data_IF_223241327200
#
_entry.id   IF_223241327200
#
_cell.length_a   1.000
_cell.length_b   1.000
_cell.length_c   1.000
_cell.angle_alpha   90.00
_cell.angle_beta   90.00
_cell.angle_gamma   90.00
#
_symmetry.space_group_name_H-M   'P 1'
#
loop_
_entity.id
_entity.type
_entity.pdbx_description
1 polymer ?
#
# COMPACT_ATOMS: atom_id res chain seq x y z
N UNK A 1 21.34 4.91 -65.26
CA UNK A 1 21.10 3.78 -64.42
C UNK A 1 20.85 4.48 -62.90
N UNK A 2 19.20 3.84 -63.32
CA UNK A 2 18.72 2.86 -62.30
C UNK A 2 18.69 3.02 -60.70
N UNK A 3 17.38 2.75 -60.31
CA UNK A 3 16.46 2.14 -60.38
C UNK A 3 15.60 2.58 -59.50
N UNK A 4 13.95 2.40 -59.70
CA UNK A 4 12.64 2.68 -58.61
C UNK A 4 12.27 1.68 -57.79
N UNK A 5 12.13 1.86 -56.88
CA UNK A 5 11.12 0.94 -55.93
C UNK A 5 10.00 1.82 -55.75
N UNK A 6 8.82 1.44 -56.30
CA UNK A 6 7.41 0.67 -55.62
C UNK A 6 7.27 0.64 -54.74
N UNK A 7 6.24 1.48 -54.17
CA UNK A 7 4.73 0.79 -53.47
C UNK A 7 4.41 -0.17 -53.70
N UNK A 8 4.16 -1.10 -52.82
CA UNK A 8 3.18 -2.34 -52.47
C UNK A 8 1.98 -2.25 -52.06
N UNK A 9 0.51 -1.68 -52.43
CA UNK A 9 -0.57 -2.18 -52.16
C UNK A 9 -0.94 -3.12 -51.92
N UNK A 10 -1.64 -3.51 -50.58
CA UNK A 10 -2.09 -4.65 -50.00
C UNK A 10 -3.52 -4.81 -50.36
N UNK A 11 -4.29 -5.45 -50.84
CA UNK A 11 -5.68 -5.55 -50.84
C UNK A 11 -5.82 -6.23 -49.91
N UNK A 12 -6.93 -6.18 -48.98
CA UNK A 12 -7.34 -7.63 -48.25
C UNK A 12 -8.64 -7.75 -48.87
N UNK A 13 -8.87 -8.50 -49.62
CA UNK A 13 -10.16 -8.92 -49.98
C UNK A 13 -10.96 -9.65 -48.70
N UNK A 14 -12.47 -9.50 -49.17
CA UNK A 14 -13.38 -9.78 -47.72
C UNK A 14 -14.02 -11.13 -48.06
N UNK A 15 -13.85 -11.42 -46.78
CA UNK A 15 -14.84 -12.98 -46.97
C UNK A 15 -15.59 -12.50 -45.50
N UNK A 16 -17.11 -12.55 -46.20
CA UNK A 16 -18.63 -12.22 -45.65
C UNK A 16 -18.34 -14.35 -44.83
N UNK A 17 -18.47 -14.23 -43.28
CA UNK A 17 -18.84 -15.17 -42.35
C UNK A 17 -20.50 -15.08 -42.56
N UNK A 18 -21.16 -15.90 -42.95
CA UNK A 18 -22.45 -15.99 -42.83
C UNK A 18 -23.05 -17.23 -41.92
N UNK A 19 -22.91 -16.40 -40.31
CA UNK A 19 -23.27 -17.25 -39.37
C UNK A 19 -24.75 -17.39 -39.60
N UNK A 20 -24.90 -18.55 -40.01
CA UNK A 20 -26.18 -19.45 -39.88
C UNK A 20 -26.72 -19.54 -38.13
N UNK A 21 -27.48 -18.78 -38.24
CA UNK A 21 -28.35 -18.67 -36.73
C UNK A 21 -28.93 -20.18 -36.66
N UNK A 22 -29.44 -20.88 -36.06
CA UNK A 22 -30.19 -21.67 -35.69
C UNK A 22 -30.91 -21.21 -34.69
N UNK A 23 -32.15 -20.91 -34.59
CA UNK A 23 -33.14 -20.55 -33.75
C UNK A 23 -33.47 -21.73 -32.96
N UNK A 24 -33.05 -22.12 -32.20
CA UNK A 24 -33.91 -23.32 -31.15
C UNK A 24 -34.92 -22.59 -30.49
N UNK A 25 -36.23 -22.86 -30.46
CA UNK A 25 -37.50 -22.65 -29.75
C UNK A 25 -36.97 -22.69 -28.52
N UNK A 26 -37.67 -22.06 -27.27
CA UNK A 26 -37.52 -23.00 -25.74
C UNK A 26 -38.96 -24.11 -25.63
N UNK A 27 -38.42 -24.68 -25.22
CA UNK A 27 -39.49 -25.88 -24.19
C UNK A 27 -39.88 -25.57 -23.44
N UNK A 28 -41.11 -25.11 -22.99
CA UNK A 28 -41.89 -24.21 -22.37
C UNK A 28 -41.70 -26.04 -21.52
N UNK A 29 -41.58 -26.44 -20.01
CA UNK A 29 -42.28 -27.27 -19.69
C UNK A 29 -42.22 -26.82 -17.48
N UNK A 30 -43.85 -26.57 -17.35
CA UNK A 30 -44.19 -26.19 -16.11
C UNK A 30 -43.55 -26.78 -14.58
N UNK A 31 -42.50 -26.91 -14.16
CA UNK A 31 -42.12 -27.43 -12.64
C UNK A 31 -42.47 -26.21 -11.74
N UNK A 32 -43.98 -26.77 -11.35
CA UNK A 32 -44.49 -26.11 -10.00
C UNK A 32 -43.88 -26.47 -8.65
N UNK A 33 -42.94 -25.80 -8.55
CA UNK A 33 -42.03 -26.43 -7.36
C UNK A 33 -42.98 -25.42 -6.02
N UNK A 34 -43.68 -25.88 -5.14
CA UNK A 34 -44.26 -25.40 -3.97
C UNK A 34 -43.32 -25.17 -2.78
N UNK A 35 -42.61 -24.02 -3.09
CA UNK A 35 -41.55 -23.78 -1.92
C UNK A 35 -42.67 -22.93 -0.68
N UNK A 36 -42.33 -23.98 0.14
CA UNK A 36 -42.89 -24.01 1.89
C UNK A 36 -41.87 -22.12 2.08
N UNK A 37 -42.76 -21.35 1.75
CA UNK A 37 -42.11 -19.80 3.12
C UNK A 37 -41.41 -20.41 4.63
N UNK A 38 -39.67 -20.88 4.68
CA UNK A 38 -39.12 -20.72 6.26
C UNK A 38 -38.73 -19.39 6.19
N UNK A 39 -39.39 -18.55 6.52
CA UNK A 39 -38.37 -16.93 7.01
C UNK A 39 -37.75 -17.35 8.30
N UNK A 40 -36.62 -17.78 7.96
CA UNK A 40 -35.83 -17.71 9.12
C UNK A 40 -34.95 -15.83 9.12
N UNK A 41 -35.54 -15.14 10.22
CA UNK A 41 -34.84 -14.38 10.57
C UNK A 41 -33.73 -14.74 11.41
N UNK A 42 -32.32 -14.57 10.74
CA UNK A 42 -31.32 -14.78 10.94
C UNK A 42 -30.66 -13.67 12.20
N UNK A 43 -31.29 -13.85 13.52
CA UNK A 43 -30.85 -13.06 14.71
C UNK A 43 -29.55 -12.91 14.46
N UNK A 44 -29.21 -11.95 14.08
CA UNK A 44 -27.23 -11.53 14.38
C UNK A 44 -27.22 -11.04 15.83
N UNK A 45 -26.28 -11.35 16.21
CA UNK A 45 -25.93 -11.04 17.77
C UNK A 45 -25.74 -10.13 17.83
N UNK A 46 -26.99 -9.29 18.55
CA UNK A 46 -26.50 -8.10 19.37
C UNK A 46 -25.26 -8.06 20.25
N UNK A 47 -24.59 -6.85 20.50
CA UNK A 47 -24.01 -6.66 21.78
C UNK A 47 -24.84 -5.42 22.31
N UNK A 48 -24.97 -6.55 23.31
CA UNK A 48 -25.49 -6.27 25.13
C UNK A 48 -24.29 -5.40 25.29
N UNK A 49 -24.84 -3.93 25.21
CA UNK A 49 -23.84 -3.02 25.77
C UNK A 49 -24.90 -2.69 27.83
N UNK A 50 -25.38 -3.38 27.46
CA UNK A 50 -26.07 -3.44 29.05
C UNK A 50 -25.42 -4.23 30.72
N UNK A 51 -24.45 -5.20 29.51
CA UNK A 51 -23.74 -6.42 30.67
C UNK A 51 -22.00 -5.33 31.20
N UNK A 52 -22.16 -4.99 32.18
CA UNK A 52 -20.72 -4.53 32.53
C UNK A 52 -19.73 -5.22 31.86
N UNK A 53 -18.78 -4.71 31.44
CA UNK A 53 -17.53 -5.43 30.70
C UNK A 53 -16.84 -6.48 31.48
N UNK A 54 -16.15 -7.56 31.25
CA UNK A 54 -15.49 -8.71 32.14
C UNK A 54 -14.15 -7.53 32.85
N UNK A 55 -14.25 -6.90 33.94
CA UNK A 55 -13.26 -5.87 34.55
C UNK A 55 -11.65 -7.16 34.78
N UNK A 56 -10.70 -6.97 34.17
CA UNK A 56 -9.40 -7.51 34.41
C UNK A 56 -9.32 -7.37 35.49
N UNK A 57 -9.43 -8.78 36.51
CA UNK A 57 -8.82 -8.70 37.93
C UNK A 57 -7.57 -8.69 37.52
N UNK A 58 -7.10 -7.30 37.81
CA UNK A 58 -5.42 -7.01 37.77
C UNK A 58 -5.50 -7.73 39.58
N UNK A 59 -4.53 -8.91 39.03
CA UNK A 59 -3.62 -9.67 40.58
C UNK A 59 -2.91 -8.69 41.10
N UNK A 60 -3.42 -8.08 42.01
CA UNK A 60 -1.58 -7.40 43.22
C UNK A 60 -1.02 -9.03 43.86
N UNK A 61 -0.31 -8.64 43.69
CA UNK A 61 0.77 -10.21 44.10
C UNK A 61 1.37 -10.89 43.22
N UNK A 62 2.32 -10.39 42.42
CA UNK A 62 3.29 -10.89 42.13
C UNK A 62 4.98 -10.04 41.93
N UNK A 63 5.37 -10.00 42.95
CA UNK A 63 7.02 -9.29 42.95
C UNK A 63 7.15 -9.39 41.52
N UNK A 64 7.49 -8.31 40.26
CA UNK A 64 7.85 -8.41 39.50
C UNK A 64 9.48 -7.68 39.46
N UNK A 65 10.27 -7.64 39.17
CA UNK A 65 12.00 -6.99 39.16
C UNK A 65 12.15 -5.98 38.72
N UNK A 66 12.15 -4.53 39.45
CA UNK A 66 12.31 -3.34 38.84
C UNK A 66 13.04 -3.47 37.99
N UNK A 67 12.63 -3.01 36.78
CA UNK A 67 13.53 -2.17 36.04
C UNK A 67 13.73 -1.14 36.17
N UNK A 68 15.47 -0.67 36.28
CA UNK A 68 16.19 0.14 36.37
C UNK A 68 15.73 1.06 35.16
N UNK A 69 14.76 1.88 35.57
CA UNK A 69 14.43 2.98 34.44
C UNK A 69 15.59 3.96 34.55
N UNK A 70 16.89 3.73 33.68
CA UNK A 70 17.91 4.99 33.71
C UNK A 70 16.91 6.31 33.77
N UNK A 71 17.44 7.17 34.63
CA UNK A 71 16.51 8.64 34.54
C UNK A 71 17.07 9.59 33.28
N UNK A 72 15.97 9.27 32.29
CA UNK A 72 16.56 10.09 31.41
C UNK A 72 16.12 11.25 31.97
N UNK A 73 16.66 12.62 32.07
CA UNK A 73 16.85 14.18 32.32
C UNK A 73 15.10 14.58 31.40
N UNK A 74 14.32 15.40 32.19
CA UNK A 74 13.25 15.89 31.63
C UNK A 74 13.84 17.13 30.68
N UNK A 75 13.40 16.01 28.78
CA UNK A 75 13.19 17.00 28.00
C UNK A 75 12.07 18.22 28.45
N UNK A 76 12.20 18.99 27.82
CA UNK A 76 11.28 20.40 27.93
C UNK A 76 9.88 19.59 27.36
N UNK A 77 8.66 20.63 27.83
CA UNK A 77 7.51 19.87 26.86
C UNK A 77 7.51 20.81 25.87
N UNK A 78 7.40 20.42 24.83
CA UNK A 78 7.26 20.79 23.48
C UNK A 78 5.62 21.39 23.48
N UNK A 79 5.34 22.43 23.80
CA UNK A 79 3.92 22.97 23.31
C UNK A 79 3.70 23.32 21.76
N UNK A 80 3.77 22.24 21.15
CA UNK A 80 3.08 22.66 19.47
C UNK A 80 1.83 22.45 19.20
N UNK A 81 0.82 23.86 19.07
CA UNK A 81 0.18 24.67 18.89
C UNK A 81 0.15 24.84 17.26
N UNK A 82 -0.92 23.89 16.86
CA UNK A 82 -0.91 24.04 15.38
C UNK A 82 -1.68 25.42 14.95
N UNK A 83 -1.33 26.48 15.44
CA UNK A 83 -1.45 27.95 14.77
C UNK A 83 -0.73 26.96 13.23
N UNK A 84 -1.10 28.19 12.22
CA UNK A 84 -1.05 28.00 10.72
C UNK A 84 0.70 29.03 11.07
N UNK A 85 1.61 28.68 10.96
CA UNK A 85 2.86 29.29 11.06
C UNK A 85 3.02 29.66 9.87
N UNK A 86 2.59 30.96 9.92
CA UNK A 86 3.40 31.72 8.38
C UNK A 86 5.10 31.62 8.86
N UNK A 87 5.78 30.68 8.34
CA UNK A 87 7.03 30.26 8.39
C UNK A 87 7.56 31.85 8.02
N UNK A 88 8.30 32.76 8.48
CA UNK A 88 8.67 33.67 7.89
C UNK A 88 10.21 33.67 8.12
N UNK A 89 10.80 32.29 6.94
CA UNK A 89 12.18 32.21 7.08
C UNK A 89 12.72 33.70 6.72
N UNK A 90 13.76 33.40 6.97
CA UNK A 90 14.56 34.54 7.62
C UNK A 90 15.58 34.74 6.21
N UNK A 91 14.53 35.27 5.10
CA UNK A 91 15.08 35.00 3.24
C UNK A 91 16.58 35.59 3.60
N UNK A 92 17.16 35.05 3.51
CA UNK A 92 19.00 34.87 3.15
C UNK A 92 18.95 36.16 1.83
N UNK A 93 19.37 37.39 2.10
CA UNK A 93 19.34 38.27 0.79
C UNK A 93 20.38 37.92 0.66
N UNK A 94 20.45 37.30 -0.97
CA UNK A 94 21.92 37.48 -1.85
C UNK A 94 21.44 38.97 -2.71
N UNK A 95 23.00 39.87 -2.43
CA UNK A 95 22.89 40.92 -3.21
C UNK A 95 21.36 42.11 -3.02
N UNK A 96 21.18 41.89 -1.38
CA UNK A 96 19.97 42.76 -1.18
C UNK A 96 18.81 42.56 -1.67
N UNK A 97 18.35 41.51 -3.02
CA UNK A 97 16.99 40.95 -3.24
C UNK A 97 16.94 39.52 -2.18
N UNK A 98 15.03 40.07 -1.63
CA UNK A 98 14.82 38.34 -1.45
C UNK A 98 15.09 36.91 -2.57
N UNK A 99 15.23 36.14 -1.96
CA UNK A 99 15.61 34.56 -2.93
C UNK A 99 14.99 34.43 -3.99
N UNK A 100 13.71 34.52 -3.84
CA UNK A 100 12.91 34.37 -4.42
C UNK A 100 12.51 35.53 -5.98
N UNK A 101 13.03 36.12 -5.37
CA UNK A 101 13.02 38.27 -6.31
C UNK A 101 14.16 37.71 -7.09
N UNK A 102 14.89 37.03 -6.71
CA UNK A 102 16.50 36.94 -7.63
C UNK A 102 16.13 35.92 -8.47
N UNK A 103 16.14 34.63 -8.41
CA UNK A 103 15.37 33.54 -9.24
C UNK A 103 14.64 34.23 -10.20
N UNK A 104 13.63 35.00 -10.08
CA UNK A 104 12.20 35.44 -10.76
C UNK A 104 13.04 36.25 -11.54
N UNK A 105 14.15 36.96 -11.74
CA UNK A 105 14.81 37.84 -12.34
C UNK A 105 15.86 37.41 -13.16
N UNK A 106 16.34 36.48 -12.71
CA UNK A 106 17.14 35.59 -13.59
C UNK A 106 16.31 34.59 -14.67
N UNK A 107 15.50 34.40 -14.22
CA UNK A 107 14.52 33.51 -15.60
C UNK A 107 13.82 34.46 -16.45
N UNK A 108 13.26 35.83 -15.71
CA UNK A 108 12.78 36.60 -16.85
C UNK A 108 14.17 37.38 -17.88
N UNK A 109 15.38 37.44 -17.51
CA UNK A 109 16.65 37.61 -18.41
C UNK A 109 17.05 36.43 -18.95
N UNK A 110 16.99 35.38 -18.36
CA UNK A 110 17.04 34.04 -19.46
C UNK A 110 15.63 33.79 -20.52
N UNK A 111 14.63 33.69 -20.24
CA UNK A 111 13.40 34.51 -20.84
C UNK A 111 13.30 35.16 -22.09
N UNK A 112 14.14 36.55 -21.87
CA UNK A 112 14.30 37.25 -23.08
C UNK A 112 15.23 36.84 -24.09
N UNK A 113 16.37 36.28 -23.77
CA UNK A 113 18.00 35.67 -24.31
C UNK A 113 17.02 34.48 -25.40
N UNK A 114 16.06 33.69 -24.68
CA UNK A 114 15.72 32.83 -25.59
C UNK A 114 14.53 33.24 -26.65
N UNK A 115 14.13 34.20 -25.88
CA UNK A 115 12.97 34.69 -27.01
C UNK A 115 13.39 35.37 -28.07
N UNK A 116 14.29 35.96 -28.05
CA UNK A 116 15.51 36.71 -28.91
C UNK A 116 15.59 35.70 -29.87
N UNK A 117 15.84 34.19 -29.57
CA UNK A 117 16.61 33.42 -30.24
C UNK A 117 15.83 32.44 -30.91
N UNK A 118 14.60 32.81 -30.44
CA UNK A 118 13.02 31.76 -30.91
C UNK A 118 11.99 32.62 -31.35
N UNK A 119 12.24 33.91 -32.38
CA UNK A 119 11.39 34.65 -33.37
C UNK A 119 11.24 34.02 -34.31
N UNK A 120 10.34 33.13 -34.30
CA UNK A 120 10.16 32.23 -35.30
C UNK A 120 9.42 31.16 -34.89
N UNK A 121 7.70 30.59 -34.58
CA UNK A 121 6.97 29.54 -34.33
C UNK A 121 6.45 28.99 -33.40
N UNK A 122 5.23 29.49 -33.58
CA UNK A 122 3.82 28.61 -33.53
C UNK A 122 3.54 28.03 -31.69
N UNK A 123 2.81 28.35 -30.78
CA UNK A 123 1.74 27.31 -30.00
C UNK A 123 2.30 27.08 -28.90
N UNK A 124 2.42 28.03 -27.86
CA UNK A 124 1.84 27.59 -26.34
C UNK A 124 0.92 27.50 -26.21
N UNK A 125 0.57 25.59 -25.20
CA UNK A 125 -0.18 25.31 -24.49
C UNK A 125 -0.23 25.73 -22.82
N UNK A 126 -1.03 26.15 -22.92
CA UNK A 126 -1.44 26.90 -21.34
C UNK A 126 -1.35 25.26 -20.34
N UNK A 127 -0.79 25.48 -19.52
CA UNK A 127 -0.99 24.21 -18.39
C UNK A 127 -1.42 24.66 -17.45
N UNK A 128 -2.49 25.24 -16.94
CA UNK A 128 -3.08 25.96 -15.77
C UNK A 128 -2.72 24.98 -14.38
N UNK A 129 -2.39 25.85 -13.63
CA UNK A 129 -1.94 25.44 -12.04
C UNK A 129 -3.24 25.60 -11.43
N UNK A 130 -3.95 24.74 -11.65
CA UNK A 130 -5.34 24.57 -10.79
C UNK A 130 -5.25 24.35 -8.71
N UNK A 131 -5.33 25.46 -8.41
CA UNK A 131 -5.35 25.51 -6.84
C UNK A 131 -6.32 24.50 -6.66
N UNK A 132 -6.19 22.84 -6.33
CA UNK A 132 -7.16 22.23 -6.15
C UNK A 132 -7.22 22.27 -4.06
N UNK A 133 -8.31 22.94 -3.92
CA UNK A 133 -8.33 23.06 -2.31
C UNK A 133 -8.90 21.98 -1.70
N UNK A 134 -8.52 20.53 -0.56
CA UNK A 134 -9.04 19.76 -0.10
C UNK A 134 -10.89 20.51 0.28
N UNK A 135 -11.72 19.72 -0.77
CA UNK A 135 -12.79 20.16 -0.07
C UNK A 135 -13.12 18.93 0.92
N UNK A 136 -13.33 19.53 1.98
CA UNK A 136 -13.85 18.25 2.86
C UNK A 136 -15.22 17.62 2.74
N UNK A 137 -14.91 16.19 3.05
CA UNK A 137 -16.44 15.46 2.46
C UNK A 137 -17.05 15.23 3.65
N UNK A 138 -18.50 15.46 2.66
CA UNK A 138 -19.58 15.64 3.48
C UNK A 138 -19.59 14.90 4.65
N UNK A 139 -19.94 14.81 5.96
CA UNK A 139 -20.39 13.95 7.21
C UNK A 139 -21.54 13.04 6.54
N UNK A 140 -22.14 13.34 5.42
CA UNK A 140 -23.27 12.53 5.39
C UNK A 140 -22.73 11.31 4.06
N UNK A 141 -21.48 11.13 3.98
CA UNK A 141 -20.67 10.27 3.03
C UNK A 141 -20.94 9.14 3.42
N UNK A 142 -22.04 7.73 3.07
CA UNK A 142 -21.88 6.25 3.74
C UNK A 142 -20.69 5.69 3.00
N UNK A 143 -20.44 4.44 4.25
CA UNK A 143 -19.31 3.74 3.69
C UNK A 143 -20.03 2.59 2.96
N UNK A 144 -19.43 2.45 1.52
CA UNK A 144 -20.01 0.65 1.04
C UNK A 144 -20.25 -0.41 1.97
N UNK A 145 -21.12 -1.16 1.79
CA UNK A 145 -21.82 -1.97 3.00
C UNK A 145 -20.47 -3.29 2.64
N UNK A 146 -19.78 -3.23 1.26
CA UNK A 146 -18.38 -4.70 1.07
C UNK A 146 -17.56 -3.39 1.26
N UNK A 147 -17.08 -2.68 1.89
CA UNK A 147 -15.98 -1.60 1.77
C UNK A 147 -15.05 -2.64 2.53
N UNK A 148 -13.78 -3.34 1.32
CA UNK A 148 -12.73 -3.19 2.22
C UNK A 148 -11.93 -2.03 2.89
N UNK A 149 -11.23 -2.34 3.27
CA UNK A 149 -10.40 -1.49 4.33
C UNK A 149 -8.65 -1.62 4.16
N UNK A 150 -8.23 -0.33 4.46
CA UNK A 150 -6.37 -0.79 4.37
C UNK A 150 -5.99 0.40 5.15
N UNK A 151 -4.95 0.97 5.61
CA UNK A 151 -4.76 1.89 6.41
C UNK A 151 -2.79 1.94 6.42
N UNK A 152 -2.78 2.99 6.70
CA UNK A 152 -1.13 3.25 6.46
C UNK A 152 -0.67 4.70 7.73
N UNK A 153 0.24 4.26 7.90
CA UNK A 153 0.93 5.47 8.89
C UNK A 153 2.29 5.92 8.37
N UNK A 154 2.51 6.99 9.40
CA UNK A 154 3.63 7.55 8.80
C UNK A 154 3.97 8.51 9.88
N UNK A 155 5.20 9.24 9.81
CA UNK A 155 5.42 10.53 10.79
C UNK A 155 6.52 11.23 9.91
N UNK A 156 6.24 12.27 9.58
CA UNK A 156 6.73 13.47 9.07
C UNK A 156 7.93 14.21 9.86
N UNK A 157 8.90 14.95 8.97
CA UNK A 157 10.47 15.29 9.49
C UNK A 157 10.03 16.58 10.91
N UNK A 158 9.19 16.59 11.20
CA UNK A 158 8.63 17.92 12.12
C UNK A 158 8.20 16.55 13.18
N UNK A 159 7.99 15.09 13.39
CA UNK A 159 7.62 14.73 14.41
C UNK A 159 6.09 14.51 14.57
N UNK A 160 5.31 14.90 13.56
CA UNK A 160 4.01 14.62 13.65
C UNK A 160 3.28 13.26 13.13
N UNK A 161 2.83 12.54 13.72
CA UNK A 161 2.77 11.45 13.56
C UNK A 161 1.17 11.26 12.59
N UNK A 162 0.93 10.52 11.61
CA UNK A 162 -0.44 10.65 10.76
C UNK A 162 -1.10 9.15 10.64
N UNK A 163 -2.41 8.85 11.03
CA UNK A 163 -2.78 7.53 10.60
C UNK A 163 -3.82 7.64 9.94
N UNK A 164 -3.95 6.93 8.71
CA UNK A 164 -4.82 7.45 7.32
C UNK A 164 -5.49 5.57 7.11
N UNK A 165 -6.83 6.04 7.24
CA UNK A 165 -7.73 4.67 7.33
C UNK A 165 -8.28 4.76 5.28
N UNK A 166 -8.42 4.07 4.55
CA UNK A 166 -8.88 4.14 3.19
C UNK A 166 -10.02 3.24 3.30
N UNK A 167 -10.92 3.32 2.95
CA UNK A 167 -12.20 2.78 2.42
C UNK A 167 -12.80 3.56 1.65
N UNK A 168 -14.26 2.74 0.90
CA UNK A 168 -15.06 2.67 -0.23
C UNK A 168 -16.51 3.36 0.21
N UNK A 169 -16.77 4.68 -0.56
CA UNK A 169 -18.37 5.42 -0.15
C UNK A 169 -19.19 4.43 -0.93
N UNK A 170 -20.47 4.69 -0.18
CA UNK A 170 -21.19 3.92 -1.37
C UNK A 170 -22.09 4.22 -2.36
N UNK A 171 -20.97 5.29 -2.84
CA UNK A 171 -21.30 5.96 -4.28
C UNK A 171 -20.05 4.63 -4.92
N UNK A 172 -19.35 4.19 -4.91
CA UNK A 172 -18.43 3.57 -5.38
C UNK A 172 -16.69 4.43 -5.09
N UNK A 173 -16.61 5.50 -4.95
CA UNK A 173 -15.78 6.65 -4.65
C UNK A 173 -14.53 6.10 -3.76
N UNK A 174 -13.08 5.76 -4.16
CA UNK A 174 -12.74 5.98 -2.59
C UNK A 174 -12.02 7.66 -1.86
N UNK A 175 -12.49 7.01 -0.63
CA UNK A 175 -12.02 7.60 0.38
C UNK A 175 -10.93 7.54 1.39
N UNK A 176 -10.33 8.50 2.32
CA UNK A 176 -9.30 8.28 2.80
C UNK A 176 -10.42 9.08 4.06
N UNK A 177 -9.99 8.48 5.29
CA UNK A 177 -9.95 8.90 6.69
C UNK A 177 -8.36 9.57 7.28
N UNK A 178 -8.36 10.29 7.35
CA UNK A 178 -6.99 10.87 7.81
C UNK A 178 -7.06 11.62 9.72
N UNK A 179 -5.96 10.75 10.44
CA UNK A 179 -5.97 11.51 11.69
C UNK A 179 -4.01 12.26 11.15
N UNK A 180 -4.20 13.48 12.42
CA UNK A 180 -2.77 13.33 12.65
C UNK A 180 -2.30 14.01 14.23
N UNK A 181 -1.87 13.73 14.70
CA UNK A 181 -1.32 13.82 16.08
C UNK A 181 -1.44 15.11 17.06
N UNK A 182 -1.95 16.28 15.86
CA UNK A 182 -2.16 17.51 16.19
C UNK A 182 -3.62 18.19 15.74
N UNK A 183 -4.41 17.36 15.51
CA UNK A 183 -5.88 17.32 14.49
C UNK A 183 -6.91 16.07 15.25
N UNK A 184 -7.88 16.63 14.68
CA UNK A 184 -9.20 15.25 14.94
C UNK A 184 -9.20 14.66 13.37
N UNK A 185 -10.00 13.67 13.33
CA UNK A 185 -10.03 12.65 11.85
C UNK A 185 -10.68 13.76 10.78
N UNK A 186 -10.21 13.76 9.66
CA UNK A 186 -10.60 14.62 8.55
C UNK A 186 -10.98 13.76 7.29
N UNK A 187 -12.71 13.59 6.87
CA UNK A 187 -12.17 12.71 5.71
C UNK A 187 -12.23 13.22 4.49
N UNK A 188 -11.70 12.52 3.24
CA UNK A 188 -11.54 13.12 1.92
C UNK A 188 -11.74 12.41 0.74
N UNK A 189 -12.29 12.79 -0.10
CA UNK A 189 -12.88 12.14 -1.14
C UNK A 189 -11.63 11.86 -2.23
N UNK A 190 -11.01 10.60 -2.27
CA UNK A 190 -9.79 10.71 -3.27
C UNK A 190 -10.01 10.76 -4.85
N UNK A 191 -11.33 10.26 -5.45
CA UNK A 191 -11.93 9.89 -6.89
C UNK A 191 -12.29 11.59 -7.05
N UNK A 192 -12.13 12.82 -6.65
CA UNK A 192 -12.02 13.87 -7.00
C UNK A 192 -10.95 14.40 -7.45
N UNK A 193 -10.22 14.63 -6.33
CA UNK A 193 -8.86 14.90 -6.94
C UNK A 193 -7.98 13.92 -8.46
N UNK A 194 -8.01 12.82 -8.35
CA UNK A 194 -7.25 11.71 -9.61
C UNK A 194 -8.96 11.03 -10.43
N UNK A 195 -9.05 11.04 -11.18
CA UNK A 195 -10.05 10.55 -12.04
C UNK A 195 -9.75 8.91 -12.09
N UNK A 196 -10.50 8.33 -11.12
CA UNK A 196 -10.77 6.72 -11.23
C UNK A 196 -11.51 6.32 -11.25
N UNK A 197 -12.10 5.09 -11.21
CA UNK A 197 -12.98 4.07 -11.06
C UNK A 197 -12.57 3.00 -10.53
N UNK A 198 -12.91 2.14 -9.75
CA UNK A 198 -13.19 1.17 -8.59
C UNK A 198 -14.48 0.56 -8.86
N UNK A 199 -14.18 -0.93 -8.89
CA UNK A 199 -15.38 -1.75 -8.60
C UNK A 199 -16.31 -1.43 -7.48
N UNK A 200 -17.34 -2.26 -7.31
CA UNK A 200 -17.98 -2.20 -5.77
C UNK A 200 -17.26 -3.55 -4.91
N UNK A 201 -16.79 -2.88 -4.07
CA UNK A 201 -16.45 -3.35 -2.73
C UNK A 201 -14.93 -4.15 -2.94
N UNK A 202 -13.79 -2.92 -4.13
CA UNK A 202 -12.91 -3.60 -4.19
C UNK A 202 -11.92 -3.80 -3.17
N UNK A 203 -10.71 -4.41 -3.10
CA UNK A 203 -9.77 -4.73 -2.71
C UNK A 203 -9.10 -3.54 -2.14
N UNK A 204 -8.97 -3.05 -1.06
CA UNK A 204 -7.77 -1.93 -0.63
C UNK A 204 -6.38 -2.46 0.11
N UNK A 205 -5.41 -2.19 -0.47
CA UNK A 205 -4.19 -2.23 0.25
C UNK A 205 -3.13 -0.94 0.23
N UNK A 206 -2.75 -0.39 1.01
CA UNK A 206 -2.09 0.80 0.97
C UNK A 206 -0.26 0.38 2.09
N UNK A 207 0.54 1.36 1.48
CA UNK A 207 1.71 1.31 2.29
C UNK A 207 2.26 3.19 2.04
N UNK A 208 2.82 3.42 2.92
CA UNK A 208 3.40 4.40 3.57
C UNK A 208 4.99 4.26 3.69
N UNK A 209 5.68 5.45 3.04
CA UNK A 209 7.07 6.04 3.05
C UNK A 209 7.05 7.37 4.11
N UNK A 210 7.81 7.35 5.65
CA UNK A 210 7.66 7.73 6.26
C UNK A 210 8.85 8.60 6.65
N UNK A 211 9.36 9.20 7.58
CA UNK A 211 10.87 9.29 8.24
C UNK A 211 10.77 8.43 8.89
N UNK A 212 12.61 7.82 9.53
CA UNK A 212 13.34 8.58 8.98
C UNK A 212 13.24 7.94 7.28
N UNK A 213 12.60 7.26 7.03
CA UNK A 213 13.19 6.73 5.36
C UNK A 213 12.92 7.39 4.54
N UNK A 214 13.10 8.60 4.19
CA UNK A 214 13.34 9.90 3.58
C UNK A 214 13.77 10.29 2.80
N UNK A 215 15.11 9.41 2.86
CA UNK A 215 16.31 9.74 2.36
C UNK A 215 16.54 9.96 1.10
N UNK A 216 17.27 10.93 0.34
CA UNK A 216 17.75 11.01 -1.29
C UNK A 216 17.76 9.93 -2.16
N UNK A 217 17.91 8.81 -1.51
CA UNK A 217 18.56 7.42 -2.33
C UNK A 217 17.05 6.50 -2.34
N UNK A 218 16.18 7.07 -1.69
CA UNK A 218 14.85 6.08 -1.59
C UNK A 218 13.83 7.30 -2.06
N UNK A 219 13.72 8.59 -2.59
CA UNK A 219 12.86 9.34 -2.84
C UNK A 219 11.65 10.14 -1.81
N UNK A 220 11.85 11.14 -1.66
CA UNK A 220 11.00 12.01 -0.43
C UNK A 220 9.45 11.03 0.02
N UNK A 221 8.63 11.56 0.65
CA UNK A 221 7.78 10.78 1.54
C UNK A 221 6.73 10.46 0.45
N UNK A 222 6.14 9.36 0.26
CA UNK A 222 5.30 9.30 -0.31
C UNK A 222 3.98 7.98 0.17
N UNK A 223 2.73 8.15 -0.33
CA UNK A 223 1.63 6.77 -0.06
C UNK A 223 1.34 6.42 -0.79
N UNK A 224 0.39 4.99 -0.91
CA UNK A 224 0.39 4.17 -1.61
C UNK A 224 -1.19 3.60 -1.91
N UNK A 225 -1.79 3.56 -2.97
CA UNK A 225 -3.23 2.98 -2.25
C UNK A 225 -3.25 2.05 -4.21
N UNK A 226 -3.54 0.68 -3.68
CA UNK A 226 -3.69 -0.50 -4.47
C UNK A 226 -5.18 -0.06 -4.22
N UNK A 227 -5.82 -0.99 -5.47
CA UNK A 227 -7.68 -1.52 -5.29
C UNK A 227 -7.40 -2.04 -6.99
N UNK A 228 -8.62 -2.68 -7.23
CA UNK A 228 -8.93 -3.04 -8.75
C UNK A 228 -10.30 -2.24 -9.41
N UNK A 229 -9.95 -1.99 -11.10
CA UNK A 229 -10.37 -1.20 -11.33
C UNK A 229 -11.90 -1.52 -12.05
N UNK A 230 -12.88 -1.21 -12.68
CA UNK A 230 -14.15 -1.98 -13.06
C UNK A 230 -13.36 -3.43 -14.26
N UNK A 231 -12.14 -3.29 -14.95
CA UNK A 231 -11.78 -4.54 -15.89
C UNK A 231 -10.93 -5.79 -15.12
N UNK A 232 -11.09 -5.34 -13.54
CA UNK A 232 -10.35 -6.20 -12.73
C UNK A 232 -8.59 -6.22 -12.42
N UNK A 233 -8.31 -5.10 -13.21
CA UNK A 233 -6.98 -4.83 -13.16
C UNK A 233 -6.54 -4.11 -12.08
N UNK A 234 -5.42 -4.24 -11.33
CA UNK A 234 -4.69 -3.87 -10.09
C UNK A 234 -4.21 -2.70 -11.02
N UNK A 235 -4.87 -1.27 -10.00
CA UNK A 235 -4.42 -0.25 -10.25
C UNK A 235 -3.59 0.39 -9.17
N UNK A 236 -3.02 1.42 -9.06
CA UNK A 236 -2.23 2.40 -8.45
C UNK A 236 -2.46 3.97 -8.15
N UNK A 237 -2.66 4.49 -7.21
CA UNK A 237 -2.60 5.91 -6.22
C UNK A 237 -1.68 6.19 -5.78
N UNK A 238 -1.25 7.03 -5.82
CA UNK A 238 0.27 7.60 -5.67
C UNK A 238 0.08 9.06 -4.47
N UNK A 239 0.84 9.32 -3.85
CA UNK A 239 0.62 11.48 -3.19
C UNK A 239 1.79 11.19 -2.68
N UNK A 240 2.55 12.48 -2.46
CA UNK A 240 3.81 12.66 -1.77
C UNK A 240 3.37 13.95 -0.93
N UNK A 241 1.81 14.05 -0.74
CA UNK A 241 1.36 14.71 0.04
C UNK A 241 1.26 14.75 1.65
N UNK A 242 1.70 15.05 2.43
CA UNK A 242 1.66 14.50 4.02
C UNK A 242 0.24 14.68 4.67
N UNK A 243 -0.92 15.84 4.14
CA UNK A 243 -2.39 15.60 4.43
C UNK A 243 -3.34 14.52 3.26
N UNK A 244 -2.04 14.06 2.18
CA UNK A 244 -3.28 12.81 1.17
C UNK A 244 -4.44 14.10 0.68
N UNK A 245 -3.98 15.31 0.06
CA UNK A 245 -4.88 16.11 -1.18
C UNK A 245 -4.75 15.93 -1.93
N UNK A 246 -3.18 15.67 -2.50
CA UNK A 246 -2.89 15.39 -3.66
C UNK A 246 -2.71 14.22 -4.31
N UNK A 247 -3.72 13.61 -5.28
CA UNK A 247 -3.83 12.50 -5.37
C UNK A 247 -3.42 12.15 -7.17
N UNK A 248 -2.26 11.35 -7.56
CA UNK A 248 -1.43 11.08 -8.68
C UNK A 248 -2.21 9.66 -9.07
N UNK A 249 -2.59 8.86 -10.32
CA UNK A 249 -1.70 8.03 -10.65
C UNK A 249 -0.69 7.54 -10.40
N UNK A 250 -0.77 6.36 -9.84
CA UNK A 250 1.06 5.44 -9.54
C UNK A 250 1.57 5.41 -10.66
N UNK A 251 3.02 4.68 -10.57
CA UNK A 251 3.83 4.38 -11.81
C UNK A 251 3.67 3.07 -12.38
N UNK A 252 2.74 2.27 -11.91
CA UNK A 252 2.00 0.88 -12.38
C UNK A 252 0.99 1.25 -13.22
N UNK A 253 -0.13 2.14 -12.80
CA UNK A 253 -1.33 2.60 -13.45
C UNK A 253 -0.52 3.53 -14.94
N UNK A 254 0.29 3.98 -14.46
CA UNK A 254 0.90 5.07 -15.49
C UNK A 254 1.98 3.85 -16.82
N UNK A 255 2.79 2.95 -16.27
CA UNK A 255 3.91 1.89 -16.80
C UNK A 255 2.60 1.39 -18.48
N UNK A 256 1.21 1.58 -18.51
CA UNK A 256 0.63 1.03 -19.70
C UNK A 256 0.42 -0.45 -19.58
N UNK A 257 1.06 -1.07 -18.89
CA UNK A 257 0.95 -3.19 -18.27
C UNK A 257 -0.26 -2.81 -17.42
N UNK A 258 -1.50 -3.90 -18.31
CA UNK A 258 -2.21 -4.40 -17.37
C UNK A 258 -2.21 -5.46 -16.85
N UNK A 259 -2.38 -6.23 -15.24
CA UNK A 259 -2.35 -7.03 -14.33
C UNK A 259 -3.91 -7.67 -14.42
N UNK A 260 -4.62 -8.41 -14.89
CA UNK A 260 -5.76 -8.67 -14.32
C UNK A 260 -5.69 -9.69 -13.04
N UNK A 261 -6.32 -9.39 -12.31
CA UNK A 261 -6.86 -10.21 -11.09
C UNK A 261 -7.86 -10.95 -11.06
N UNK A 262 -8.06 -12.14 -10.23
CA UNK A 262 -9.11 -12.47 -10.02
C UNK A 262 -10.75 -11.52 -9.20
N UNK A 263 -11.59 -11.51 -10.05
CA UNK A 263 -12.85 -10.52 -9.62
C UNK A 263 -12.82 -10.53 -7.83
N UNK A 264 -12.64 -12.15 -7.00
CA UNK A 264 -12.52 -12.24 -5.58
C UNK A 264 -11.14 -11.75 -5.03
N UNK A 265 -9.87 -11.55 -5.61
CA UNK A 265 -8.62 -11.42 -4.93
C UNK A 265 -9.01 -10.00 -4.06
N UNK A 266 -7.83 -10.87 -3.13
CA UNK A 266 -7.71 -9.73 -2.25
C UNK A 266 -6.43 -8.91 -2.95
N UNK A 267 -5.98 -7.80 -1.75
CA UNK A 267 -4.86 -7.39 -2.14
C UNK A 267 -3.98 -6.93 -0.60
N UNK A 268 -2.53 -6.85 -1.29
CA UNK A 268 -1.90 -6.78 0.31
C UNK A 268 -0.40 -6.07 -0.40
N UNK A 269 -0.01 -5.38 -0.21
CA UNK A 269 1.48 -4.35 -0.30
C UNK A 269 2.44 -4.12 1.14
N UNK A 270 3.46 -3.79 0.32
CA UNK A 270 4.85 -3.68 1.50
C UNK A 270 5.54 -2.92 0.60
N UNK A 271 6.33 -1.96 1.40
CA UNK A 271 6.89 -0.96 0.86
C UNK A 271 8.75 -1.48 1.51
N UNK A 272 9.52 -1.82 0.78
CA UNK A 272 10.92 -1.85 1.17
C UNK A 272 11.65 -0.43 1.79
N UNK A 273 11.34 -0.72 3.34
CA UNK A 273 12.04 0.87 3.77
C UNK A 273 12.87 0.00 4.62
N UNK A 274 14.69 0.79 4.75
CA UNK A 274 15.90 0.40 5.39
C UNK A 274 16.20 1.73 5.91
N UNK A 275 17.48 2.17 6.50
CA UNK A 275 18.24 2.89 6.60
C UNK A 275 19.70 3.34 5.44
N UNK A 276 19.71 1.76 4.88
CA UNK A 276 20.78 2.01 3.90
C UNK A 276 20.25 1.10 3.04
N UNK A 277 20.70 0.77 2.50
CA UNK A 277 21.17 -0.18 0.60
C UNK A 277 19.43 -1.36 1.05
N UNK A 278 18.20 -0.34 1.25
CA UNK A 278 16.88 -0.46 0.50
C UNK A 278 16.97 0.03 -0.88
N UNK A 279 16.41 -0.71 -1.35
CA UNK A 279 15.96 -0.68 -2.80
C UNK A 279 14.75 0.79 -2.94
N UNK A 280 13.84 0.72 -1.64
CA UNK A 280 12.51 1.44 -2.06
C UNK A 280 11.59 0.92 -2.74
N UNK A 281 11.74 -0.25 -3.21
CA UNK A 281 10.55 -0.79 -4.18
C UNK A 281 9.86 -1.05 -3.13
N UNK A 282 8.22 -1.18 -3.75
CA UNK A 282 7.03 -1.35 -3.32
C UNK A 282 6.51 -3.14 -4.20
N UNK A 283 6.19 -3.76 -3.20
CA UNK A 283 5.38 -4.75 -3.62
C UNK A 283 4.09 -5.02 -3.77
N UNK A 284 3.32 -5.57 -4.13
CA UNK A 284 1.58 -5.70 -4.13
C UNK A 284 1.45 -7.37 -5.02
N UNK A 285 1.05 -7.82 -4.30
CA UNK A 285 0.69 -9.18 -4.60
C UNK A 285 -1.33 -9.31 -4.54
N UNK A 286 -1.39 -10.15 -5.07
CA UNK A 286 -2.56 -10.20 -5.62
C UNK A 286 -3.06 -11.85 -6.36
N UNK A 287 -4.32 -12.26 -6.16
CA UNK A 287 -4.67 -13.86 -7.13
C UNK A 287 -4.98 -13.52 -8.77
N UNK A 288 -4.43 -13.86 -9.64
CA UNK A 288 -4.63 -13.88 -10.69
C UNK A 288 -6.40 -14.66 -11.14
N UNK A 289 -6.26 -14.42 -12.63
CA UNK A 289 -7.70 -15.15 -12.71
C UNK A 289 -7.52 -16.32 -12.75
N UNK A 290 -5.72 -17.22 -12.76
CA UNK A 290 -5.52 -18.80 -12.89
C UNK A 290 -5.52 -19.12 -11.65
N UNK A 291 -6.00 -18.07 -10.53
CA UNK A 291 -6.02 -18.77 -9.07
C UNK A 291 -4.68 -18.74 -8.42
N UNK A 292 -3.44 -18.30 -9.36
CA UNK A 292 -2.03 -17.90 -8.95
C UNK A 292 -1.71 -16.40 -8.25
N UNK A 293 -1.28 -16.83 -7.19
CA UNK A 293 -0.37 -15.22 -6.20
C UNK A 293 0.56 -15.34 -7.37
N UNK A 294 0.11 -13.95 -7.28
CA UNK A 294 1.66 -13.38 -7.99
C UNK A 294 1.61 -12.12 -7.69
N UNK A 295 3.22 -11.49 -7.47
CA UNK A 295 3.75 -10.50 -6.89
C UNK A 295 4.44 -10.00 -7.90
N UNK A 296 3.48 -8.11 -7.87
CA UNK A 296 4.36 -7.22 -8.50
C UNK A 296 5.52 -6.62 -7.91
N UNK A 297 6.21 -6.20 -8.47
CA UNK A 297 7.43 -5.32 -8.30
C UNK A 297 7.85 -3.57 -8.93
N UNK A 298 7.44 -2.41 -8.22
CA UNK A 298 7.99 -0.87 -8.71
C UNK A 298 8.95 -0.99 -9.55
N UNK A 299 10.16 -2.22 -9.23
CA UNK A 299 11.50 -2.29 -10.00
C UNK A 299 11.57 -2.62 -11.29
N UNK A 300 10.13 -3.25 -12.01
CA UNK A 300 9.72 -3.81 -13.17
C UNK A 300 7.98 -3.92 -12.96
N UNK A 301 7.59 -3.61 -13.59
CA UNK A 301 6.47 -3.59 -13.14
C UNK A 301 5.24 -4.26 -14.54
N UNK A 302 6.39 -4.40 -15.70
CA UNK A 302 6.19 -5.29 -16.81
C UNK A 302 6.21 -6.78 -16.57
N UNK A 303 6.72 -7.36 -14.90
CA UNK A 303 6.96 -8.52 -14.67
C UNK A 303 6.36 -9.18 -13.69
N UNK A 304 5.49 -10.05 -13.52
CA UNK A 304 4.86 -10.74 -12.60
C UNK A 304 5.60 -12.10 -11.94
N UNK A 305 5.73 -12.08 -11.06
CA UNK A 305 6.37 -13.54 -10.62
C UNK A 305 5.21 -14.33 -9.79
N UNK A 306 5.58 -15.65 -9.91
CA UNK A 306 4.24 -16.74 -9.35
C UNK A 306 5.33 -16.96 -8.22
N UNK A 307 4.34 -16.77 -7.20
CA UNK A 307 4.80 -17.08 -6.13
C UNK A 307 4.09 -18.31 -5.63
N UNK A 308 2.58 -18.45 -5.67
CA UNK A 308 1.94 -19.99 -5.17
C UNK A 308 0.54 -20.32 -6.33
N UNK A 309 1.05 -21.36 -7.04
CA UNK A 309 -0.48 -21.69 -7.78
C UNK A 309 -1.15 -22.52 -6.94
N UNK A 310 -2.60 -22.60 -7.64
CA UNK A 310 -4.02 -23.49 -7.23
C UNK A 310 -4.30 -23.26 -5.75
N UNK A 311 -4.48 -21.32 -5.29
CA UNK A 311 -4.53 -21.05 -4.39
C UNK A 311 -6.41 -20.77 -4.34
N UNK A 312 -6.69 -21.16 -2.95
CA UNK A 312 -8.18 -21.12 -2.97
C UNK A 312 -8.69 -19.24 -3.63
N UNK A 313 -10.34 -19.35 -4.01
CA UNK A 313 -10.23 -18.27 -4.74
C UNK A 313 -10.97 -17.44 -3.53
N UNK A 314 -10.39 -16.10 -3.66
CA UNK A 314 -10.65 -14.78 -2.72
C UNK A 314 -9.86 -15.23 -1.83
N UNK A 315 -8.97 -16.08 -1.99
CA UNK A 315 -7.71 -15.95 -0.47
C UNK A 315 -7.54 -14.60 0.14
N UNK A 316 -7.72 -14.99 1.72
CA UNK A 316 -6.69 -13.42 2.57
C UNK A 316 -5.31 -13.59 1.94
N UNK A 317 -5.00 -12.15 2.03
CA UNK A 317 -3.48 -12.19 1.55
C UNK A 317 -3.35 -11.15 2.45
N UNK A 318 -1.66 -11.09 3.17
CA UNK A 318 -1.32 -9.74 3.92
C UNK A 318 0.09 -10.07 3.33
N UNK A 319 0.87 -9.09 3.20
CA UNK A 319 2.56 -9.19 3.36
C UNK A 319 2.97 -7.81 4.75
N UNK A 320 3.77 -8.36 5.24
CA UNK A 320 4.63 -7.10 6.46
C UNK A 320 6.28 -7.63 5.97
N UNK A 321 6.51 -6.76 6.41
CA UNK A 321 8.07 -6.63 6.92
C UNK A 321 8.55 -7.28 7.89
N UNK A 322 9.63 -8.06 8.15
CA UNK A 322 9.89 -8.17 9.62
C UNK A 322 11.97 -7.89 9.51
N UNK A 323 11.95 -6.81 10.54
CA UNK A 323 12.82 -6.23 11.28
C UNK A 323 13.41 -7.14 11.78
N UNK A 324 14.68 -7.96 11.80
CA UNK A 324 15.25 -8.88 12.78
C UNK A 324 16.09 -8.55 13.56
N UNK A 325 16.11 -7.85 14.24
CA UNK A 325 17.32 -7.21 15.35
C UNK A 325 17.98 -8.19 15.93
N UNK A 326 19.01 -8.90 15.06
CA UNK A 326 20.51 -9.75 15.21
C UNK A 326 21.42 -8.91 15.26
N UNK A 327 21.73 -8.35 16.06
CA UNK A 327 23.03 -7.37 16.38
C UNK A 327 23.75 -6.01 15.76
N UNK A 328 24.22 -5.47 15.93
CA UNK A 328 24.09 -3.93 16.05
C UNK A 328 24.48 -3.60 14.70
N UNK A 329 24.58 -4.12 13.75
CA UNK A 329 24.62 -3.61 12.20
C UNK A 329 23.35 -3.43 12.10
N UNK A 330 22.91 -2.35 11.94
CA UNK A 330 21.72 -1.80 11.10
C UNK A 330 21.17 -2.28 9.73
N UNK A 331 21.93 -3.50 9.67
CA UNK A 331 22.13 -4.46 8.10
C UNK A 331 21.08 -5.52 8.20
N UNK A 332 19.91 -5.52 9.17
CA UNK A 332 18.61 -6.25 9.30
C UNK A 332 17.94 -5.93 7.94
N UNK A 333 18.37 -6.36 6.79
CA UNK A 333 17.44 -6.73 5.46
C UNK A 333 16.43 -7.04 5.88
N UNK A 334 15.24 -6.34 4.58
CA UNK A 334 13.83 -6.39 4.87
C UNK A 334 13.97 -7.94 4.27
N UNK A 335 13.65 -8.79 5.16
CA UNK A 335 12.88 -10.20 5.25
C UNK A 335 11.36 -9.69 5.04
N UNK A 336 10.65 -9.88 4.36
CA UNK A 336 9.33 -10.30 4.35
C UNK A 336 8.72 -11.60 4.87
N UNK A 337 7.59 -11.34 5.64
CA UNK A 337 6.41 -12.68 5.36
C UNK A 337 4.97 -12.17 4.90
N UNK A 338 4.68 -12.93 4.00
CA UNK A 338 3.53 -13.29 3.46
C UNK A 338 2.64 -13.80 4.12
N UNK A 339 1.37 -13.84 4.55
CA UNK A 339 0.57 -15.24 4.95
C UNK A 339 -0.68 -14.71 4.24
N UNK A 340 -1.29 -15.86 3.79
CA UNK A 340 -2.52 -15.99 3.08
C UNK A 340 -3.24 -17.36 3.51
N UNK A 341 -4.21 -17.58 3.12
CA UNK A 341 -5.25 -18.54 3.25
C UNK A 341 -5.49 -19.68 2.58
N UNK A 342 -5.08 -21.13 2.26
CA UNK A 342 -5.22 -22.01 1.51
C UNK A 342 -5.63 -23.24 1.92
N UNK A 343 -6.57 -24.01 1.52
CA UNK A 343 -7.26 -25.11 2.52
C UNK A 343 -7.75 -25.22 3.62
N UNK A 344 -8.07 -24.13 4.33
CA UNK A 344 -8.77 -23.66 5.31
C UNK A 344 -7.55 -23.84 6.56
N UNK A 345 -6.08 -23.21 5.79
CA UNK A 345 -4.96 -23.30 6.93
C UNK A 345 -4.26 -21.62 6.69
N UNK A 346 -3.71 -21.12 7.70
CA UNK A 346 -3.02 -19.99 7.29
C UNK A 346 -1.44 -19.93 6.82
N UNK A 347 -1.35 -19.90 5.82
CA UNK A 347 0.28 -20.02 5.53
C UNK A 347 0.94 -18.93 5.47
N UNK A 348 2.51 -19.19 5.79
CA UNK A 348 3.13 -18.21 5.67
C UNK A 348 4.39 -18.71 4.69
N UNK A 349 4.86 -17.34 3.79
CA UNK A 349 6.52 -17.25 3.31
C UNK A 349 7.23 -16.50 3.53
N UNK A 350 8.10 -16.81 4.07
CA UNK A 350 9.33 -16.28 3.96
C UNK A 350 10.08 -15.55 2.78
N UNK A 351 10.67 -14.16 2.21
CA UNK A 351 11.81 -14.00 1.81
C UNK A 351 12.92 -13.16 2.19
N UNK A 352 14.10 -14.42 1.93
CA UNK A 352 15.24 -13.51 2.72
C UNK A 352 15.94 -12.37 1.33
N UNK A 353 17.05 -11.93 1.57
CA UNK A 353 17.68 -10.90 0.25
C UNK A 353 17.99 -11.43 -0.91
N UNK A 354 18.34 -12.65 -0.63
CA UNK A 354 18.42 -13.20 -2.65
C UNK A 354 17.50 -13.01 -3.59
N UNK A 355 16.04 -12.66 -2.25
CA UNK A 355 14.63 -12.77 -3.28
C UNK A 355 14.15 -14.39 -3.84
N UNK A 356 14.82 -15.16 -2.92
CA UNK A 356 14.27 -16.41 -3.19
C UNK A 356 13.64 -16.87 -1.96
N UNK A 357 12.53 -17.73 -1.92
CA UNK A 357 11.31 -17.75 -1.09
C UNK A 357 11.81 -18.89 -0.30
N UNK A 358 11.73 -18.71 0.92
CA UNK A 358 12.19 -19.37 2.35
C UNK A 358 11.11 -20.19 2.90
N UNK A 359 11.81 -21.41 3.39
CA UNK A 359 10.30 -22.26 4.09
C UNK A 359 8.90 -22.04 4.09
N UNK A 360 8.47 -22.33 3.66
CA UNK A 360 6.84 -22.73 3.98
C UNK A 360 6.13 -23.44 4.95
N UNK A 361 5.76 -22.25 6.12
CA UNK A 361 5.11 -22.55 7.27
C UNK A 361 3.58 -22.69 7.27
N UNK A 362 3.30 -24.24 7.72
CA UNK A 362 2.28 -24.38 7.88
C UNK A 362 1.07 -24.35 8.99
N UNK A 363 0.11 -23.27 9.39
CA UNK A 363 -0.42 -23.25 10.55
C UNK A 363 -1.86 -23.75 10.48
N UNK A 364 -2.67 -24.31 11.00
CA UNK A 364 -3.73 -24.83 11.18
C UNK A 364 -4.97 -23.83 11.80
N UNK A 365 -6.43 -23.67 11.44
CA UNK A 365 -7.12 -22.54 11.91
C UNK A 365 -8.30 -23.55 11.96
N UNK A 366 -8.77 -23.42 13.40
CA UNK A 366 -8.99 -22.28 14.15
C UNK A 366 -7.56 -22.81 15.25
N UNK A 367 -7.57 -21.41 15.53
CA UNK A 367 -6.15 -21.80 16.40
C UNK A 367 -6.72 -22.23 18.30
N UNK A 368 -6.64 -23.48 18.10
CA UNK A 368 -6.73 -24.19 18.97
C UNK A 368 -5.31 -24.39 19.25
N UNK A 369 -4.73 -23.47 20.14
CA UNK A 369 -3.19 -23.55 21.14
C UNK A 369 -3.81 -24.62 21.52
N UNK A 370 -2.85 -26.23 21.36
CA UNK A 370 -3.24 -27.15 21.81
C UNK A 370 -2.19 -26.96 23.43
N UNK A 371 -3.07 -26.59 24.35
CA UNK A 371 -2.36 -26.88 25.63
C UNK A 371 -0.82 -27.51 26.00
N UNK A 372 0.04 -27.25 25.04
CA UNK A 372 1.18 -27.53 25.09
C UNK A 372 2.42 -26.91 25.81
N UNK A 373 2.75 -26.49 26.98
CA UNK A 373 3.52 -26.22 27.63
C UNK A 373 5.30 -25.50 26.65
N UNK A 374 5.17 -24.64 26.26
CA UNK A 374 6.45 -23.61 25.58
C UNK A 374 7.33 -24.73 26.61
N UNK A 375 7.82 -25.27 25.54
CA UNK A 375 9.47 -26.25 25.91
C UNK A 375 10.68 -24.92 25.05
N UNK A 376 10.89 -23.70 26.24
CA UNK A 376 12.01 -23.50 25.86
C UNK A 376 13.29 -24.62 25.56
N UNK A 377 13.78 -24.20 24.52
CA UNK A 377 14.68 -24.98 24.14
C UNK A 377 16.61 -24.23 24.68
N UNK A 378 16.99 -24.46 25.53
CA UNK A 378 17.61 -23.61 26.06
C UNK A 378 19.16 -24.34 25.63
N UNK A 379 19.42 -23.36 24.68
CA UNK A 379 20.83 -23.09 24.12
C UNK A 379 21.90 -23.94 24.65
N UNK A 380 22.51 -24.92 24.06
CA UNK A 380 23.48 -25.83 24.39
C UNK A 380 24.45 -24.78 24.25
N UNK A 381 25.47 -24.40 25.32
CA UNK A 381 26.69 -24.10 25.21
C UNK A 381 27.78 -25.19 25.12
N UNK A 382 28.47 -24.97 24.17
CA UNK A 382 29.97 -25.77 24.17
C UNK A 382 30.83 -25.08 25.08
N UNK A 383 31.27 -25.60 26.21
CA UNK A 383 32.06 -26.16 26.70
C UNK A 383 33.55 -26.67 26.10
N UNK A 384 33.95 -25.90 25.54
CA UNK A 384 35.88 -26.15 25.53
C UNK A 384 36.29 -26.48 26.65
N UNK A 385 36.38 -27.53 26.92
CA UNK A 385 37.46 -27.67 28.14
C UNK A 385 38.91 -27.93 27.61
N UNK A 386 39.30 -26.47 28.39
CA UNK A 386 41.34 -26.39 28.56
C UNK A 386 42.19 -27.82 28.55
N UNK A 387 42.74 -28.19 27.53
CA UNK A 387 43.68 -29.50 27.93
C UNK A 387 45.19 -28.49 28.30
N UNK A 388 45.30 -29.05 29.47
CA UNK A 388 47.00 -28.40 30.30
C UNK A 388 47.34 -28.61 29.46
N UNK A 389 48.63 -28.38 28.98
CA UNK A 389 50.10 -28.67 28.53
C UNK A 389 51.31 -28.65 30.13
N UNK A 390 51.67 -29.88 30.27
CA UNK A 390 52.51 -29.63 31.59
C UNK A 390 53.72 -29.39 30.71
N UNK A 391 54.75 -28.84 31.46
CA UNK A 391 56.21 -28.46 30.97
C UNK A 391 57.11 -29.64 32.36
N UNK A 392 57.61 -30.41 31.46
CA UNK A 392 58.84 -31.06 32.33
C UNK A 392 59.68 -30.32 32.09
N UNK A 393 61.02 -30.84 33.35
CA UNK A 393 62.53 -30.39 33.52
C UNK A 393 62.83 -29.76 32.74
#
# INVERSE_FOLDING_TARGET
MSGNGIYSTLEVAGSEIVEKFIVVPPEESPVKSKMAGSSREANLPQVDYNKSLPELVQSRDEDLPEALLGQRSHAKPWTLECAASDITENEKTIWGLKRRRFYMVVVVVLFVAVAIAIGGGIGGTIWRNGSRGNIPADPSVKVHSSSKLAAANWTDPLGTEYYAVFWQASSADLMVSLWCSTSNWTVSNISTSVSVSAINGTPLAAAARGYPYTSLSLGGFGVTLFYLSPEHTVEQLYTTDFELGNWTKGTLSEAGVKWTANPSSQLAVWWSLCGTGCTGNLRVLYQDDQQTLRSLNSSNWGNATSVKAELGVGAGITITGLTVNYDQTWEGHSTQRLYYHDAGMVQEVGWGDEGNAEDVISVPFPWVLPSRRLFCRRPRFHETLGRGGGISY
#
